data_IF_004505913562
#
_entry.id   IF_004505913562
#
_cell.length_a   1.000
_cell.length_b   1.000
_cell.length_c   1.000
_cell.angle_alpha   90.00
_cell.angle_beta   90.00
_cell.angle_gamma   90.00
#
_symmetry.space_group_name_H-M   'P 1'
#
loop_
_entity.id
_entity.type
_entity.pdbx_description
1 polymer ?
#
# COMPACT_ATOMS: atom_id res chain seq x y z
N UNK A 1 -9.23 14.36 13.76
CA UNK A 1 -8.69 14.09 12.24
C UNK A 1 -8.95 12.38 12.27
N UNK A 2 -9.48 12.64 10.98
CA UNK A 2 -9.89 10.82 10.33
C UNK A 2 -8.49 10.12 10.06
N UNK A 3 -8.57 9.00 10.61
CA UNK A 3 -7.59 7.94 10.67
C UNK A 3 -8.01 7.51 8.78
N UNK A 4 -6.65 7.56 8.24
CA UNK A 4 -6.40 6.95 7.01
C UNK A 4 -6.34 5.86 6.72
N UNK A 5 -6.78 4.86 8.09
CA UNK A 5 -6.51 3.58 8.08
C UNK A 5 -7.50 2.65 9.01
N UNK A 6 -7.32 1.38 8.93
CA UNK A 6 -8.41 0.54 9.58
C UNK A 6 -7.58 -0.51 10.10
N UNK A 7 -7.56 -1.09 11.46
CA UNK A 7 -7.00 -2.22 11.73
C UNK A 7 -7.92 -3.25 12.45
N UNK A 8 -7.82 -4.70 12.10
CA UNK A 8 -8.52 -5.94 12.17
C UNK A 8 -7.76 -7.13 12.26
N UNK A 9 -7.53 -7.31 13.50
CA UNK A 9 -6.66 -8.22 14.02
C UNK A 9 -5.24 -7.83 13.66
N UNK A 10 -4.66 -8.71 12.59
CA UNK A 10 -3.88 -8.75 12.14
C UNK A 10 -3.30 -8.35 10.70
N UNK A 11 -4.51 -7.52 10.62
CA UNK A 11 -4.80 -6.76 8.61
C UNK A 11 -4.91 -5.45 9.21
N UNK A 12 -4.09 -4.77 8.11
CA UNK A 12 -4.09 -3.30 8.34
C UNK A 12 -4.46 -2.90 6.67
N UNK A 13 -5.73 -1.79 6.38
CA UNK A 13 -6.41 -1.32 5.37
C UNK A 13 -5.74 -0.20 5.58
N UNK A 14 -5.09 0.37 4.62
CA UNK A 14 -4.60 1.54 4.25
C UNK A 14 -4.72 2.17 3.40
N UNK A 15 -5.74 3.24 3.38
CA UNK A 15 -5.82 4.20 2.18
C UNK A 15 -5.07 5.33 2.02
N UNK A 16 -4.86 4.73 0.51
CA UNK A 16 -3.43 5.55 -0.02
C UNK A 16 -4.26 6.88 -0.23
N UNK A 17 -3.62 8.08 -0.53
CA UNK A 17 -3.25 9.18 -1.04
C UNK A 17 -4.10 9.40 -2.16
N UNK A 18 -4.63 11.00 -2.60
CA UNK A 18 -4.88 10.93 -4.08
C UNK A 18 -4.09 10.57 -4.93
N UNK A 19 -2.56 11.39 -4.45
CA UNK A 19 -1.34 11.61 -4.90
C UNK A 19 -0.29 10.83 -4.16
N UNK A 20 0.37 9.70 -4.74
CA UNK A 20 0.99 9.47 -4.35
C UNK A 20 2.85 9.79 -4.97
N UNK A 21 3.17 10.86 -4.87
CA UNK A 21 4.37 11.02 -5.70
C UNK A 21 5.44 11.44 -4.35
N UNK A 22 6.73 11.48 -4.64
CA UNK A 22 7.59 11.45 -3.88
C UNK A 22 7.91 12.86 -2.54
N UNK A 23 6.86 13.29 -2.72
CA UNK A 23 7.06 14.66 -1.49
C UNK A 23 6.42 13.61 -0.46
N UNK A 24 5.38 12.73 -0.45
CA UNK A 24 4.34 12.15 0.34
C UNK A 24 5.23 11.20 0.10
N UNK A 25 5.59 9.92 -0.24
CA UNK A 25 5.93 8.98 -0.68
C UNK A 25 7.08 8.58 1.00
N UNK A 26 7.72 9.60 1.40
CA UNK A 26 8.70 9.50 2.49
C UNK A 26 8.19 9.03 3.86
N UNK A 27 7.03 10.37 4.17
CA UNK A 27 6.27 10.34 5.07
C UNK A 27 5.42 9.09 4.70
N UNK A 28 4.86 8.74 4.03
CA UNK A 28 3.90 7.80 3.61
C UNK A 28 4.91 6.40 4.35
N UNK A 29 5.69 6.06 3.52
CA UNK A 29 6.97 5.10 3.77
C UNK A 29 6.77 4.47 5.45
N UNK A 30 7.24 5.90 6.57
CA UNK A 30 7.57 6.23 7.69
C UNK A 30 6.37 5.79 8.62
N UNK A 31 4.88 6.19 7.82
CA UNK A 31 3.67 5.52 9.21
C UNK A 31 2.95 4.46 8.58
N UNK A 32 3.66 3.68 7.32
CA UNK A 32 3.08 2.26 7.26
C UNK A 32 4.12 1.42 7.97
N UNK A 33 5.47 1.95 7.78
CA UNK A 33 6.14 0.99 8.65
C UNK A 33 5.98 0.66 10.05
N UNK A 34 5.53 2.18 10.74
CA UNK A 34 5.19 2.19 12.15
C UNK A 34 3.75 1.18 12.29
N UNK A 35 3.54 1.61 11.65
CA UNK A 35 1.98 0.55 11.81
C UNK A 35 2.37 -0.91 11.88
N UNK A 36 2.90 -1.07 10.80
CA UNK A 36 3.27 -2.50 10.35
C UNK A 36 3.76 -2.82 11.61
N UNK A 37 4.88 -2.37 12.47
CA UNK A 37 5.80 -3.00 13.34
C UNK A 37 4.83 -2.88 14.90
N UNK A 38 4.03 -1.41 14.83
CA UNK A 38 3.41 -1.28 16.20
C UNK A 38 2.30 -2.04 16.28
N UNK A 39 1.70 -2.42 15.25
CA UNK A 39 0.03 -3.53 15.33
C UNK A 39 0.52 -4.60 15.01
N UNK A 40 1.52 -5.21 14.48
CA UNK A 40 1.93 -6.50 14.68
C UNK A 40 1.23 -7.56 13.45
N UNK A 41 1.08 -6.39 12.01
CA UNK A 41 0.60 -6.70 11.19
C UNK A 41 1.15 -7.61 10.26
N UNK A 42 0.49 -8.77 9.90
CA UNK A 42 0.78 -9.54 9.58
C UNK A 42 0.26 -9.40 7.41
N UNK A 43 -0.75 -9.07 7.52
CA UNK A 43 -1.13 -8.40 5.69
C UNK A 43 -1.84 -7.02 5.66
N UNK A 44 -1.19 -6.51 4.75
CA UNK A 44 -1.11 -4.99 4.56
C UNK A 44 -1.88 -5.10 3.24
N UNK A 45 -3.13 -3.93 3.41
CA UNK A 45 -4.41 -3.79 2.30
C UNK A 45 -3.93 -2.61 1.96
N UNK A 46 -3.31 -1.88 0.49
CA UNK A 46 -3.21 -0.48 0.09
C UNK A 46 -4.61 -0.58 -0.55
N UNK A 47 -5.78 0.36 -0.20
CA UNK A 47 -6.86 0.92 -1.02
C UNK A 47 -6.66 1.91 -1.68
N UNK A 48 -6.28 1.44 -2.89
CA UNK A 48 -6.00 2.90 -3.91
C UNK A 48 -7.43 3.83 -4.41
N UNK A 49 -8.77 3.32 -3.87
CA UNK A 49 -9.91 4.24 -4.40
C UNK A 49 -9.98 5.48 -4.42
N UNK A 50 -9.19 6.19 -3.37
CA UNK A 50 -9.16 7.47 -3.60
C UNK A 50 -7.56 8.22 -4.69
N UNK A 51 -7.05 7.07 -5.30
CA UNK A 51 -5.70 7.46 -6.01
C UNK A 51 -5.98 7.76 -7.39
N UNK A 52 -5.83 9.08 -7.71
CA UNK A 52 -5.31 8.98 -8.64
C UNK A 52 -4.40 8.98 -9.77
N UNK A 53 -3.01 9.28 -9.18
CA UNK A 53 -1.74 9.19 -9.92
C UNK A 53 -0.60 8.65 -8.39
N UNK A 54 0.36 8.11 -9.15
CA UNK A 54 1.40 7.78 -8.61
C UNK A 54 2.65 7.74 -9.35
N UNK A 55 3.50 8.32 -8.86
CA UNK A 55 4.83 8.10 -9.89
C UNK A 55 6.08 6.95 -9.18
N UNK A 56 7.18 7.44 -9.62
CA UNK A 56 8.22 5.78 -9.55
C UNK A 56 8.31 6.09 -7.96
N UNK A 57 8.17 7.24 -7.22
CA UNK A 57 8.09 6.93 -5.43
C UNK A 57 6.99 5.68 -5.17
N UNK A 58 6.02 6.06 -5.51
CA UNK A 58 4.75 5.65 -5.25
C UNK A 58 4.68 4.15 -5.52
N UNK A 59 5.66 3.65 -6.57
CA UNK A 59 5.66 2.39 -6.84
C UNK A 59 6.87 1.85 -6.07
N UNK A 60 7.79 2.88 -5.20
CA UNK A 60 8.68 2.35 -4.21
C UNK A 60 8.00 2.02 -3.14
N UNK A 61 7.40 3.06 -3.02
CA UNK A 61 5.91 2.53 -1.79
C UNK A 61 5.71 1.26 -1.46
N UNK A 62 5.26 0.70 -2.68
CA UNK A 62 4.66 -0.67 -3.08
C UNK A 62 5.69 -1.84 -2.86
N UNK A 63 6.41 -1.37 -3.66
CA UNK A 63 8.08 -2.64 -3.68
C UNK A 63 8.51 -2.69 -2.12
N UNK A 64 8.48 -1.30 -1.43
CA UNK A 64 9.57 -1.05 -0.57
C UNK A 64 8.68 -2.36 0.78
N UNK A 65 6.96 -2.01 0.89
CA UNK A 65 6.19 -2.55 1.68
C UNK A 65 6.01 -3.87 1.19
N UNK A 66 6.17 -4.42 0.26
CA UNK A 66 6.11 -5.97 -0.40
C UNK A 66 7.09 -7.04 0.27
N UNK A 67 8.46 -5.70 0.45
CA UNK A 67 9.66 -6.74 0.88
C UNK A 67 9.33 -6.74 2.62
N UNK A 68 9.09 -5.94 3.34
CA UNK A 68 9.13 -5.60 5.05
C UNK A 68 8.20 -6.30 4.78
N UNK A 69 7.05 -6.57 4.09
CA UNK A 69 6.27 -7.78 4.65
C UNK A 69 6.69 -9.01 4.27
N UNK A 70 7.61 -9.17 3.37
CA UNK A 70 7.82 -10.44 2.82
C UNK A 70 8.62 -11.17 4.14
N UNK A 71 9.74 -10.32 4.78
CA UNK A 71 10.29 -10.44 5.80
C UNK A 71 9.91 -11.02 6.82
N UNK A 72 8.87 -10.79 7.36
CA UNK A 72 7.36 -11.28 8.05
C UNK A 72 6.80 -12.06 8.13
N UNK A 73 6.78 -12.56 6.83
CA UNK A 73 6.34 -14.08 6.39
C UNK A 73 4.49 -13.26 6.14
N UNK A 74 4.55 -12.08 5.77
CA UNK A 74 3.18 -11.35 5.47
C UNK A 74 3.05 -10.74 3.88
N UNK A 75 2.13 -10.74 3.73
CA UNK A 75 1.61 -10.39 2.16
C UNK A 75 1.10 -8.52 1.90
N UNK A 76 1.03 -8.38 0.96
CA UNK A 76 0.61 -7.10 0.80
C UNK A 76 -0.42 -7.38 -0.53
N UNK A 77 -1.36 -6.78 -0.37
CA UNK A 77 -2.83 -6.93 -1.44
C UNK A 77 -2.91 -5.20 -1.61
N UNK A 78 -3.58 -5.23 -2.35
CA UNK A 78 -4.40 -3.95 -2.94
C UNK A 78 -5.31 -4.06 -3.65
N UNK A 79 -6.74 -3.22 -2.90
CA UNK A 79 -8.23 -2.97 -3.39
C UNK A 79 -8.22 -1.49 -3.77
N UNK A 80 -9.68 -1.73 -4.40
CA UNK A 80 -10.14 -0.37 -4.94
C UNK A 80 -9.44 0.48 -6.04
N UNK A 81 -8.64 -0.65 -6.83
CA UNK A 81 -7.80 0.33 -8.09
C UNK A 81 -8.86 0.11 -9.41
N UNK A 82 -8.86 1.50 -9.85
CA UNK A 82 -9.70 2.08 -10.64
C UNK A 82 -8.14 1.91 -12.02
N UNK A 83 -8.66 2.18 -13.03
CA UNK A 83 -8.23 2.40 -14.67
C UNK A 83 -6.78 3.12 -14.36
N UNK A 84 -6.76 4.05 -14.11
CA UNK A 84 -5.04 4.93 -13.96
C UNK A 84 -4.19 4.18 -13.07
N UNK A 85 -4.80 3.92 -11.61
CA UNK A 85 -3.54 3.18 -11.14
C UNK A 85 -3.30 1.67 -11.74
N UNK A 86 -4.44 0.99 -12.08
CA UNK A 86 -4.22 -0.35 -12.55
C UNK A 86 -3.13 -0.13 -14.01
N UNK A 87 -3.37 0.87 -14.91
CA UNK A 87 -2.19 1.13 -15.55
C UNK A 87 -1.08 0.85 -15.18
N UNK A 88 -0.64 2.18 -13.98
CA UNK A 88 0.29 1.91 -13.54
C UNK A 88 1.27 0.72 -12.69
N UNK A 89 0.49 0.07 -11.69
CA UNK A 89 0.59 -1.07 -11.54
C UNK A 89 1.02 -2.20 -12.48
N UNK A 90 0.38 -2.01 -13.83
CA UNK A 90 0.63 -3.06 -14.96
C UNK A 90 1.76 -2.73 -15.59
N UNK A 91 2.15 -1.61 -16.06
CA UNK A 91 2.66 -1.36 -16.27
C UNK A 91 4.83 -1.37 -15.76
N UNK A 92 4.21 -1.76 -14.30
CA UNK A 92 5.36 -1.68 -12.92
C UNK A 92 5.49 -2.98 -12.66
N UNK A 93 5.01 -3.62 -13.18
CA UNK A 93 5.06 -5.27 -13.22
C UNK A 93 5.15 -5.34 -11.48
N UNK A 94 4.07 -4.82 -11.17
CA UNK A 94 3.26 -4.91 -9.69
C UNK A 94 2.57 -6.07 -9.43
N UNK A 95 1.95 -6.64 -10.51
CA UNK A 95 0.96 -7.56 -10.09
C UNK A 95 1.47 -9.18 -9.40
N UNK A 96 3.02 -8.82 -10.06
CA UNK A 96 3.53 -9.90 -9.58
C UNK A 96 3.80 -9.82 -8.05
N UNK A 97 3.91 -9.18 -7.52
CA UNK A 97 4.16 -9.12 -5.69
C UNK A 97 2.40 -8.77 -5.33
N UNK A 98 1.87 -7.78 -6.03
CA UNK A 98 0.78 -7.65 -5.27
C UNK A 98 -0.64 -8.30 -5.62
N UNK A 99 -1.28 -9.11 -4.70
CA UNK A 99 -2.47 -9.65 -5.14
C UNK A 99 -3.71 -8.75 -4.67
N UNK A 100 -4.87 -9.03 -5.44
CA UNK A 100 -5.98 -8.04 -5.17
C UNK A 100 -6.77 -8.85 -4.00
N UNK A 101 -7.50 -8.06 -3.03
CA UNK A 101 -7.94 -8.12 -1.97
C UNK A 101 -9.35 -8.27 -2.64
N UNK A 102 -9.73 -9.17 -1.89
CA UNK A 102 -11.35 -9.43 -2.00
C UNK A 102 -11.74 -8.91 -1.09
N UNK A 103 -13.02 -8.13 -1.57
CA UNK A 103 -13.74 -7.03 -0.42
C UNK A 103 -14.81 -8.07 0.03
#
# INVERSE_FOLDING_TARGET
MEKNYQVEGTRLIYQMPQEVDHHIAKELCKELDRLIESQGIGELVLDFSRTEFMDSSGIGVVIGRSKTMGFRNGSVKAMGIGKRVDRILRSAGLYRILKIAES
#
